data_IF_190481410515
#
_entry.id   IF_190481410515
#
_cell.length_a   1.000
_cell.length_b   1.000
_cell.length_c   1.000
_cell.angle_alpha   90.00
_cell.angle_beta   90.00
_cell.angle_gamma   90.00
#
_symmetry.space_group_name_H-M   'P 1'
#
loop_
_entity.id
_entity.type
_entity.pdbx_description
1 polymer ?
#
# COMPACT_ATOMS: atom_id res chain seq x y z
N UNK A 1 -9.71 -9.15 -10.67
CA UNK A 1 -8.54 -8.72 -10.71
C UNK A 1 -7.36 -9.91 -10.26
N UNK A 2 -6.10 -9.40 -11.10
CA UNK A 2 -4.82 -10.24 -10.61
C UNK A 2 -4.18 -10.00 -9.47
N UNK A 3 -3.25 -10.69 -9.18
CA UNK A 3 -2.87 -9.77 -7.88
C UNK A 3 -2.17 -8.29 -8.25
N UNK A 4 -1.44 -8.56 -9.30
CA UNK A 4 -0.73 -7.47 -9.85
C UNK A 4 -1.39 -6.09 -10.50
N UNK A 5 -2.71 -6.57 -10.92
CA UNK A 5 -3.61 -5.32 -11.54
C UNK A 5 -4.26 -5.03 -9.78
N UNK A 6 -4.28 -5.84 -8.95
CA UNK A 6 -4.45 -5.07 -7.43
C UNK A 6 -4.14 -4.33 -6.91
N UNK A 7 -2.62 -4.56 -6.81
CA UNK A 7 -1.49 -3.86 -6.57
C UNK A 7 -1.23 -2.73 -7.55
N UNK A 8 -1.28 -2.83 -8.72
CA UNK A 8 -1.01 -1.42 -9.44
C UNK A 8 -2.60 -0.26 -9.24
N UNK A 9 -3.91 -1.04 -9.03
CA UNK A 9 -5.14 -0.10 -8.75
C UNK A 9 -4.96 0.38 -7.23
N UNK A 10 -4.19 -0.40 -6.70
CA UNK A 10 -3.86 0.38 -5.20
C UNK A 10 -3.06 1.80 -5.22
N UNK A 11 -2.06 1.63 -6.07
CA UNK A 11 -0.53 2.37 -6.23
C UNK A 11 -1.71 3.67 -7.03
N UNK A 12 -2.65 3.58 -7.74
CA UNK A 12 -3.15 4.80 -8.63
C UNK A 12 -4.31 5.26 -7.58
N UNK A 13 -4.80 4.87 -6.77
CA UNK A 13 -5.72 5.44 -5.83
C UNK A 13 -5.02 5.83 -4.79
N UNK A 14 -4.00 5.53 -4.30
CA UNK A 14 -2.84 6.11 -2.97
C UNK A 14 -2.57 7.33 -3.67
N UNK A 15 -2.30 7.51 -5.52
CA UNK A 15 -1.48 8.61 -6.11
C UNK A 15 -2.64 9.31 -6.75
N UNK A 16 -4.19 9.15 -6.54
CA UNK A 16 -4.82 9.98 -6.79
C UNK A 16 -4.95 11.17 -5.44
N UNK A 17 -4.67 11.12 -4.50
CA UNK A 17 -4.58 11.46 -3.20
C UNK A 17 -3.06 12.25 -2.53
N UNK A 18 -2.45 12.10 -3.72
CA UNK A 18 -1.04 12.38 -3.44
C UNK A 18 0.27 11.51 -2.09
N UNK A 19 -0.25 10.41 -2.25
CA UNK A 19 0.61 9.52 -1.63
C UNK A 19 1.63 9.70 -1.67
N UNK A 20 2.76 9.99 -0.99
CA UNK A 20 4.20 9.73 -1.15
C UNK A 20 4.85 8.34 -0.87
N UNK A 21 6.09 8.08 -1.67
CA UNK A 21 7.24 7.52 -1.72
C UNK A 21 6.32 6.14 -1.51
N UNK A 22 5.61 6.28 -3.00
CA UNK A 22 5.08 4.56 -3.01
C UNK A 22 6.17 3.83 -3.67
N UNK A 23 5.86 2.32 -3.15
CA UNK A 23 6.41 1.34 -3.89
C UNK A 23 5.89 0.58 -3.46
N UNK A 24 5.98 -0.58 -4.36
CA UNK A 24 5.54 -1.91 -4.61
C UNK A 24 6.43 -2.72 -4.73
N UNK A 25 6.61 -4.13 -3.89
CA UNK A 25 7.56 -5.14 -3.44
C UNK A 25 6.83 -6.57 -4.36
N UNK A 26 7.50 -7.44 -4.87
CA UNK A 26 6.95 -8.39 -5.43
C UNK A 26 7.26 -9.35 -4.26
N UNK A 27 6.90 -9.95 -3.38
CA UNK A 27 6.95 -10.95 -2.02
C UNK A 27 6.64 -12.36 -2.45
N UNK A 28 5.46 -12.98 -3.35
CA UNK A 28 5.28 -14.44 -3.83
C UNK A 28 6.00 -15.39 -3.69
N UNK A 29 7.47 -15.10 -3.71
CA UNK A 29 8.20 -15.87 -4.00
C UNK A 29 9.48 -15.83 -2.77
N UNK A 30 9.09 -15.45 -1.70
CA UNK A 30 9.65 -15.22 -0.63
C UNK A 30 8.80 -15.48 0.96
N UNK A 31 7.36 -15.61 0.31
CA UNK A 31 6.68 -15.65 1.56
C UNK A 31 4.85 -16.22 0.77
N UNK A 32 4.61 -16.66 2.14
CA UNK A 32 2.87 -17.17 1.72
C UNK A 32 1.72 -15.93 1.76
N UNK A 33 2.21 -15.09 2.72
CA UNK A 33 1.96 -14.14 3.19
C UNK A 33 1.06 -13.21 2.54
N UNK A 34 1.78 -12.98 1.34
CA UNK A 34 0.90 -12.11 0.32
C UNK A 34 2.05 -11.85 -0.76
N UNK A 35 1.36 -12.20 -2.29
CA UNK A 35 2.11 -11.81 -3.18
C UNK A 35 2.72 -10.60 -3.85
N UNK A 36 2.14 -9.73 -3.12
CA UNK A 36 2.53 -7.92 -2.87
C UNK A 36 2.81 -7.02 -2.23
N UNK A 37 3.42 -6.55 -1.62
CA UNK A 37 3.29 -5.15 -0.86
C UNK A 37 3.21 -3.98 -1.47
N UNK A 38 2.02 -2.85 -1.09
CA UNK A 38 2.22 -1.85 -1.33
C UNK A 38 2.24 -1.06 -0.02
N UNK A 39 3.41 0.12 -0.42
CA UNK A 39 3.61 1.22 0.49
C UNK A 39 3.68 2.44 0.53
N UNK A 40 3.04 3.13 1.42
CA UNK A 40 3.00 4.64 1.13
C UNK A 40 2.57 5.93 2.23
N UNK A 41 3.62 6.65 1.91
CA UNK A 41 3.72 7.71 3.40
C UNK A 41 2.84 8.63 2.95
N UNK A 42 2.26 8.82 4.54
CA UNK A 42 1.64 10.20 4.77
C UNK A 42 2.29 11.44 5.60
N UNK A 43 1.70 12.45 5.46
CA UNK A 43 2.25 13.71 5.89
C UNK A 43 1.76 14.06 7.67
N UNK A 44 0.51 13.05 7.53
CA UNK A 44 -0.59 13.90 8.67
C UNK A 44 -1.50 12.01 9.29
N UNK A 45 -2.02 12.36 10.36
CA UNK A 45 -2.65 11.23 10.63
C UNK A 45 -3.77 11.27 10.02
N UNK A 46 -4.33 12.15 9.89
CA UNK A 46 -5.28 12.50 8.58
C UNK A 46 -5.64 12.13 7.34
N UNK A 47 -4.14 12.47 6.82
CA UNK A 47 -3.81 12.05 5.52
C UNK A 47 -3.66 10.37 5.22
N UNK A 48 -2.96 9.91 6.90
CA UNK A 48 -3.16 8.63 6.42
C UNK A 48 -4.84 7.65 6.35
N UNK A 49 -5.89 8.55 6.89
CA UNK A 49 -6.48 7.67 6.61
C UNK A 49 -7.51 8.03 5.74
N UNK A 50 -7.11 9.21 4.64
CA UNK A 50 -7.90 9.68 3.65
C UNK A 50 -7.36 8.96 2.28
N UNK A 51 -5.63 8.62 2.92
CA UNK A 51 -5.16 7.50 2.00
C UNK A 51 -5.56 5.97 1.72
N UNK A 52 -6.17 5.98 2.91
CA UNK A 52 -6.31 4.39 3.11
C UNK A 52 -8.14 3.99 2.81
N UNK A 53 -9.12 5.42 3.21
CA UNK A 53 -9.96 4.92 2.41
C UNK A 53 -10.58 5.46 1.39
N UNK A 54 -9.56 5.59 0.47
CA UNK A 54 -9.88 6.10 -1.00
C UNK A 54 -9.49 5.03 -1.20
N UNK A 55 -8.13 4.38 -1.10
CA UNK A 55 -7.89 2.79 -1.21
C UNK A 55 -8.73 1.87 -1.32
N UNK A 56 -9.71 1.99 -0.50
CA UNK A 56 -10.39 0.83 -0.01
C UNK A 56 -11.77 1.17 -1.22
N UNK A 57 -11.91 2.59 -0.82
CA UNK A 57 -13.49 3.03 -1.90
C UNK A 57 -13.00 2.36 -3.33
N UNK A 58 -12.23 2.93 -3.74
CA UNK A 58 -11.45 2.67 -5.37
C UNK A 58 -11.18 1.42 -5.54
N UNK A 59 -11.10 0.47 -4.70
CA UNK A 59 -10.92 -0.81 -4.90
C UNK A 59 -12.02 -1.50 -4.65
N UNK A 60 -12.91 -1.25 -4.13
CA UNK A 60 -14.44 -1.64 -3.67
C UNK A 60 -15.22 -1.17 -5.31
N UNK A 61 -15.21 -0.06 -5.54
CA UNK A 61 -15.80 0.07 -6.68
C UNK A 61 -15.57 -1.03 -7.90
N UNK A 62 -13.59 -1.51 -8.03
CA UNK A 62 -13.53 -2.60 -8.93
C UNK A 62 -14.20 -4.22 -7.91
N UNK A 63 -14.52 -4.30 -7.44
CA UNK A 63 -15.25 -5.07 -6.71
C UNK A 63 -14.37 -6.31 -5.72
N UNK A 64 -12.84 -5.56 -5.52
CA UNK A 64 -12.14 -5.50 -4.58
C UNK A 64 -12.04 -5.50 -3.08
N UNK A 65 -12.80 -5.98 -1.98
CA UNK A 65 -12.69 -5.63 -0.75
C UNK A 65 -11.77 -6.07 0.29
N UNK A 66 -11.33 -5.18 1.01
CA UNK A 66 -10.01 -5.76 1.96
C UNK A 66 -10.80 -6.72 3.14
N UNK A 67 -10.05 -8.36 3.35
CA UNK A 67 -10.42 -9.27 4.36
C UNK A 67 -10.54 -8.73 5.74
N UNK A 68 -9.67 -7.19 5.73
CA UNK A 68 -9.27 -7.07 7.53
C UNK A 68 -8.48 -5.73 6.96
N UNK A 69 -8.84 -4.77 7.99
CA UNK A 69 -8.26 -3.28 7.92
C UNK A 69 -7.94 -3.42 9.34
N UNK A 70 -6.46 -3.20 9.86
CA UNK A 70 -6.26 -2.62 10.70
C UNK A 70 -5.07 -1.16 11.09
N UNK A 71 -5.20 -0.69 12.13
CA UNK A 71 -4.39 0.72 12.63
C UNK A 71 -5.71 2.29 12.32
N UNK A 72 -6.71 1.94 11.41
CA UNK A 72 -7.72 2.76 11.33
C UNK A 72 -8.07 3.44 11.88
N UNK A 73 -7.95 3.64 13.65
CA UNK A 73 -8.21 4.11 14.64
C UNK A 73 -6.86 5.35 15.56
N UNK A 74 -5.78 4.73 15.42
CA UNK A 74 -4.40 5.44 15.72
C UNK A 74 -4.21 6.44 14.73
N UNK A 75 -4.45 5.82 13.07
CA UNK A 75 -3.83 6.63 12.41
C UNK A 75 -2.62 6.68 11.90
N UNK A 76 -1.40 6.28 12.82
CA UNK A 76 -0.33 6.24 12.83
C UNK A 76 0.50 5.40 11.54
N UNK A 77 -0.48 4.35 11.22
CA UNK A 77 -0.12 2.91 10.29
C UNK A 77 -1.35 2.58 10.10
N UNK A 78 -2.16 2.65 8.98
CA UNK A 78 -3.16 1.60 8.29
C UNK A 78 -2.81 0.54 7.44
N UNK A 79 -2.93 -0.46 7.49
CA UNK A 79 -3.22 -1.84 6.85
C UNK A 79 -4.56 -2.51 6.06
N UNK A 80 -4.27 -2.25 4.87
CA UNK A 80 -5.32 -2.85 4.02
C UNK A 80 -5.32 -4.43 3.62
N UNK A 81 -5.78 -5.43 3.87
CA UNK A 81 -5.32 -7.11 3.53
C UNK A 81 -6.06 -7.70 2.72
N UNK A 82 -5.49 -7.32 1.36
CA UNK A 82 -6.80 -7.78 0.50
C UNK A 82 -6.15 -9.55 0.19
N UNK A 83 -5.24 -9.83 1.26
CA UNK A 83 -4.73 -11.57 0.96
C UNK A 83 -3.34 -11.28 0.03
N UNK A 84 -3.98 -11.53 -0.92
CA UNK A 84 -2.96 -11.48 -2.51
C UNK A 84 -1.87 -10.28 -2.26
N UNK A 85 -2.64 -9.42 -1.63
CA UNK A 85 -1.85 -7.27 -1.48
C UNK A 85 -2.22 -7.18 -0.58
N UNK A 86 -1.00 -6.66 0.29
CA UNK A 86 -1.53 -5.58 1.26
C UNK A 86 -0.71 -4.01 1.23
N UNK A 87 -1.93 -3.53 1.39
CA UNK A 87 -1.55 -2.35 1.28
C UNK A 87 -1.33 -2.12 2.76
N UNK A 88 0.14 -0.80 3.15
CA UNK A 88 0.59 -0.17 3.70
C UNK A 88 0.64 0.88 3.76
N UNK A 89 0.10 2.16 4.18
CA UNK A 89 0.21 3.36 4.59
C UNK A 89 0.12 4.05 6.09
N UNK A 90 1.24 4.62 6.02
CA UNK A 90 2.12 5.26 7.40
C UNK A 90 2.65 6.73 7.72
N UNK A 91 2.86 6.84 8.51
CA UNK A 91 3.55 8.02 8.77
C UNK A 91 5.11 7.70 8.03
N UNK A 92 5.74 8.68 8.02
CA UNK A 92 7.31 8.63 7.62
C UNK A 92 7.79 7.98 9.16
N UNK A 93 7.65 8.91 10.13
CA UNK A 93 8.25 8.06 11.56
C UNK A 93 7.69 6.60 11.60
N UNK A 94 6.67 5.93 11.56
CA UNK A 94 6.57 4.46 11.19
C UNK A 94 7.11 3.72 10.49
N UNK A 95 7.21 4.36 9.14
CA UNK A 95 7.75 3.35 8.34
C UNK A 95 9.04 3.40 8.17
N UNK A 96 9.74 4.06 9.05
CA UNK A 96 11.56 4.78 9.37
C UNK A 96 11.49 3.34 10.34
N UNK A 97 11.15 3.48 11.91
CA UNK A 97 11.19 2.46 12.17
C UNK A 97 10.33 0.89 12.19
N UNK A 98 9.88 1.14 11.53
CA UNK A 98 9.29 -0.85 11.22
C UNK A 98 9.96 -0.95 9.89
N UNK A 99 10.61 -0.43 9.56
CA UNK A 99 11.44 -0.80 8.06
C UNK A 99 11.33 -1.71 7.56
N UNK A 100 9.82 -2.09 7.26
CA UNK A 100 9.39 -3.30 5.98
C UNK A 100 10.64 -3.30 4.94
N UNK A 101 10.95 -2.59 4.28
CA UNK A 101 11.95 -2.39 2.85
C UNK A 101 12.77 -3.34 3.61
N UNK A 102 13.62 -3.00 4.60
CA UNK A 102 14.60 -3.79 5.03
C UNK A 102 14.06 -5.36 5.80
N UNK A 103 13.02 -5.59 6.07
CA UNK A 103 12.59 -7.01 6.14
C UNK A 103 12.45 -8.00 4.83
N UNK A 104 11.98 -6.89 4.01
CA UNK A 104 12.10 -7.28 2.77
C UNK A 104 12.64 -7.44 1.57
N UNK A 105 14.02 -6.73 1.74
CA UNK A 105 15.08 -6.41 1.01
C UNK A 105 15.42 -7.27 -0.10
N UNK A 106 14.64 -8.60 0.11
CA UNK A 106 15.02 -9.62 -1.22
C UNK A 106 13.67 -9.54 -2.22
N UNK A 107 12.60 -8.72 -1.61
CA UNK A 107 11.57 -8.92 -2.91
C UNK A 107 12.06 -7.77 -4.08
N UNK A 108 11.41 -8.39 -4.72
CA UNK A 108 11.51 -7.65 -6.30
C UNK A 108 10.82 -6.46 -6.45
N UNK A 109 11.17 -5.54 -6.73
CA UNK A 109 10.61 -3.67 -7.12
C UNK A 109 9.77 -3.71 -8.11
N UNK A 110 8.88 -3.53 -8.09
CA UNK A 110 7.60 -3.43 -9.41
C UNK A 110 8.10 -2.26 -9.78
N UNK A 111 7.97 -1.94 -11.05
CA UNK A 111 8.06 -0.17 -11.76
C UNK A 111 6.77 0.35 -11.83
N UNK A 112 6.32 1.45 -11.33
CA UNK A 112 5.18 1.97 -11.06
C UNK A 112 5.31 3.35 -11.79
N UNK A 113 6.50 3.50 -12.52
CA UNK A 113 6.79 5.26 -13.32
C UNK A 113 5.71 5.52 -13.78
N UNK A 114 4.73 4.48 -14.70
CA UNK A 114 3.67 4.99 -15.53
C UNK A 114 2.71 5.66 -15.06
N UNK A 115 2.40 5.26 -13.58
CA UNK A 115 1.44 5.82 -12.43
C UNK A 115 1.81 6.56 -11.79
N UNK A 116 2.87 6.76 -11.28
CA UNK A 116 3.32 7.61 -9.70
C UNK A 116 4.76 8.21 -10.59
N UNK A 117 4.11 9.53 -11.65
CA UNK A 117 5.10 10.57 -12.37
C UNK A 117 5.93 10.95 -11.41
N UNK A 118 7.37 11.35 -11.58
CA UNK A 118 8.30 12.22 -10.90
C UNK A 118 7.79 13.81 -11.27
N UNK A 119 7.65 14.46 -9.85
CA UNK A 119 7.40 16.16 -10.06
C UNK A 119 8.48 16.86 -10.79
#
# INVERSE_FOLDING_TARGET
MTPKELALAAVKALDSKKGQDIKVLETGHLTTLADYFVLCTATSTTQVKALADTCEKMLKDEGEMPHHVEGHREGGWILLDFSSVVVHVFMEESRKFYDLERLWADATPVDISEIVKPN
#
